data_IF_179760784009
#
_entry.id   IF_179760784009
#
_cell.length_a   1.000
_cell.length_b   1.000
_cell.length_c   1.000
_cell.angle_alpha   90.00
_cell.angle_beta   90.00
_cell.angle_gamma   90.00
#
_symmetry.space_group_name_H-M   'P 1'
#
loop_
_entity.id
_entity.type
_entity.pdbx_description
1 polymer ?
#
# COMPACT_ATOMS: atom_id res chain seq x y z
N UNK A 1 9.35 -18.89 30.30
CA UNK A 1 9.41 -17.62 30.13
C UNK A 1 10.07 -17.51 28.69
N UNK A 2 9.43 -16.63 27.53
CA UNK A 2 9.37 -16.88 26.47
C UNK A 2 10.08 -15.56 26.08
N UNK A 3 11.28 -16.00 25.93
CA UNK A 3 12.27 -14.47 25.40
C UNK A 3 11.43 -13.80 23.93
N UNK A 4 11.12 -12.84 24.09
CA UNK A 4 10.38 -11.56 22.84
C UNK A 4 11.44 -11.79 21.79
N UNK A 5 10.77 -12.36 20.54
CA UNK A 5 11.86 -12.53 19.43
C UNK A 5 11.61 -11.35 18.86
N UNK A 6 12.87 -10.59 18.80
CA UNK A 6 13.33 -9.43 18.03
C UNK A 6 13.29 -9.75 16.53
N UNK A 7 12.68 -8.70 16.28
CA UNK A 7 12.63 -9.40 14.50
C UNK A 7 13.80 -8.08 14.56
N UNK A 8 15.14 -8.29 13.50
CA UNK A 8 15.93 -7.48 12.51
C UNK A 8 15.37 -6.57 12.02
N UNK A 9 16.11 -5.27 11.79
CA UNK A 9 14.76 -4.03 11.01
C UNK A 9 15.25 -4.81 9.44
N UNK A 10 14.07 -4.87 8.85
CA UNK A 10 13.81 -5.08 7.49
C UNK A 10 14.18 -4.53 6.58
N UNK A 11 15.25 -4.75 5.36
CA UNK A 11 15.48 -3.73 4.38
C UNK A 11 14.21 -3.98 3.69
N UNK A 12 13.73 -2.43 3.00
CA UNK A 12 12.36 -2.64 2.34
C UNK A 12 13.15 -1.91 1.01
N UNK A 13 13.50 -0.74 1.27
CA UNK A 13 13.75 -0.32 -0.39
C UNK A 13 15.88 0.25 0.18
N UNK A 14 16.54 -0.14 -0.64
CA UNK A 14 17.99 0.56 -0.91
C UNK A 14 18.09 0.05 -2.46
N UNK A 15 19.30 0.89 -2.48
CA UNK A 15 19.95 1.03 -3.74
C UNK A 15 20.52 -0.21 -4.50
N UNK A 16 20.47 -1.39 -3.52
CA UNK A 16 21.13 -2.55 -3.65
C UNK A 16 19.44 -3.01 -4.56
N UNK A 17 19.82 -3.43 -5.73
CA UNK A 17 18.55 -4.05 -6.48
C UNK A 17 18.42 -5.23 -5.84
N UNK A 18 19.03 -5.77 -5.24
CA UNK A 18 18.49 -7.79 -4.26
C UNK A 18 17.88 -6.90 -2.93
N UNK A 19 17.65 -5.18 -2.40
CA UNK A 19 16.88 -5.06 -1.45
C UNK A 19 15.55 -4.64 -2.06
N UNK A 20 15.54 -3.82 -3.13
CA UNK A 20 14.05 -3.91 -3.93
C UNK A 20 13.32 -4.70 -3.92
N UNK A 21 13.74 -6.33 -3.52
CA UNK A 21 13.14 -7.37 -3.68
C UNK A 21 11.75 -7.86 -3.07
N UNK A 22 12.04 -7.37 -1.93
CA UNK A 22 10.92 -7.15 -0.39
C UNK A 22 9.18 -6.35 -0.55
N UNK A 23 9.44 -5.02 -1.17
CA UNK A 23 8.87 -4.25 -1.54
C UNK A 23 8.12 -4.68 -2.92
N UNK A 24 8.99 -5.17 -4.37
CA UNK A 24 8.70 -5.88 -5.43
C UNK A 24 7.81 -7.00 -5.20
N UNK A 25 8.10 -8.23 -4.52
CA UNK A 25 7.57 -9.16 -4.13
C UNK A 25 5.96 -8.90 -3.36
N UNK A 26 6.29 -7.93 -2.82
CA UNK A 26 4.61 -7.11 -1.93
C UNK A 26 4.17 -6.41 -2.74
N UNK A 27 4.68 -5.79 -3.93
CA UNK A 27 3.34 -5.03 -4.67
C UNK A 27 3.26 -5.89 -6.00
N UNK A 28 3.78 -7.34 -5.81
CA UNK A 28 3.44 -8.25 -6.60
C UNK A 28 2.69 -9.41 -6.68
N UNK A 29 2.90 -9.12 -4.89
CA UNK A 29 1.32 -10.03 -4.30
C UNK A 29 0.09 -9.32 -4.27
N UNK A 30 0.17 -7.73 -4.14
CA UNK A 30 -1.07 -6.94 -4.20
C UNK A 30 -1.64 -7.23 -6.02
N UNK A 31 -0.81 -7.30 -7.04
CA UNK A 31 -1.08 -7.32 -8.05
C UNK A 31 -1.92 -8.53 -8.68
N UNK A 32 -1.30 -9.61 -8.14
CA UNK A 32 -1.76 -11.07 -7.68
C UNK A 32 -2.92 -11.27 -7.51
N UNK A 33 -3.10 -10.69 -6.38
CA UNK A 33 -4.50 -11.12 -5.48
C UNK A 33 -5.24 -9.75 -5.34
N UNK A 34 -5.64 -8.88 -6.18
CA UNK A 34 -6.40 -7.29 -6.61
C UNK A 34 -7.34 -7.30 -5.25
N UNK A 35 -8.45 -8.08 -5.68
CA UNK A 35 -9.17 -8.52 -4.94
C UNK A 35 -9.01 -8.99 -2.96
N UNK A 36 -7.83 -9.27 -2.83
CA UNK A 36 -7.64 -9.52 -1.74
C UNK A 36 -7.27 -8.29 -1.12
N UNK A 37 -5.92 -7.56 -2.06
CA UNK A 37 -5.90 -6.26 -1.85
C UNK A 37 -6.86 -5.21 -1.37
N UNK A 38 -7.79 -5.45 -1.98
CA UNK A 38 -9.10 -4.28 -2.04
C UNK A 38 -9.34 -4.62 -0.69
N UNK A 39 -9.68 -5.80 0.04
CA UNK A 39 -10.39 -6.07 1.21
C UNK A 39 -9.22 -5.53 2.02
N UNK A 40 -8.02 -5.50 2.55
CA UNK A 40 -7.28 -5.05 3.14
C UNK A 40 -6.97 -3.93 3.07
N UNK A 41 -7.68 -2.82 2.51
CA UNK A 41 -7.37 -1.69 2.58
C UNK A 41 -8.77 -0.93 1.99
N UNK A 42 -9.82 -1.66 2.24
CA UNK A 42 -10.98 -1.46 2.36
C UNK A 42 -11.67 -0.41 4.00
N UNK A 43 -12.06 0.32 3.61
CA UNK A 43 -12.43 0.97 5.64
C UNK A 43 -13.53 0.11 5.66
N UNK A 44 -13.39 -0.06 6.78
CA UNK A 44 -14.54 -1.41 7.24
C UNK A 44 -15.69 -0.53 7.65
N UNK A 45 -16.21 0.35 7.44
CA UNK A 45 -17.85 0.90 7.53
C UNK A 45 -18.52 0.90 6.43
N UNK A 46 -18.31 0.89 5.14
CA UNK A 46 -19.68 0.57 4.04
C UNK A 46 -19.54 -1.05 4.18
N UNK A 47 -18.53 -1.40 4.17
CA UNK A 47 -18.75 -3.26 4.29
C UNK A 47 -19.19 -3.87 5.42
N UNK A 48 -19.21 -3.26 6.37
CA UNK A 48 -19.54 -3.68 7.79
C UNK A 48 -21.35 -3.45 7.70
N UNK A 49 -21.76 -2.37 6.81
CA UNK A 49 -23.31 -2.10 6.77
C UNK A 49 -23.89 -2.17 5.69
N UNK A 50 -22.74 -3.18 4.61
CA UNK A 50 -23.20 -3.66 3.34
C UNK A 50 -23.67 -5.11 3.76
N UNK A 51 -22.54 -5.91 4.38
CA UNK A 51 -22.69 -7.43 4.69
C UNK A 51 -22.85 -7.57 6.16
N UNK A 52 -23.09 -7.12 6.70
CA UNK A 52 -23.52 -7.31 8.02
C UNK A 52 -22.38 -7.90 9.20
N UNK A 53 -21.21 -7.80 8.57
CA UNK A 53 -20.27 -8.45 9.29
C UNK A 53 -19.57 -7.72 10.76
N UNK A 54 -19.40 -8.00 11.83
CA UNK A 54 -18.86 -7.40 13.09
C UNK A 54 -17.50 -7.21 12.53
N UNK A 55 -17.14 -5.71 13.43
CA UNK A 55 -15.79 -5.53 12.90
C UNK A 55 -14.35 -6.48 13.50
N UNK A 56 -14.39 -7.16 14.36
CA UNK A 56 -13.71 -8.29 14.81
C UNK A 56 -13.34 -9.19 13.82
N UNK A 57 -14.59 -9.93 13.00
CA UNK A 57 -14.43 -10.82 11.91
C UNK A 57 -13.64 -10.13 10.93
N UNK A 58 -13.71 -8.68 10.41
CA UNK A 58 -12.86 -8.09 9.33
C UNK A 58 -11.53 -8.36 10.06
N UNK A 59 -10.79 -7.61 10.76
CA UNK A 59 -9.94 -7.71 12.06
C UNK A 59 -9.35 -9.19 11.97
N UNK A 60 -9.60 -10.24 12.01
CA UNK A 60 -9.52 -11.25 11.86
C UNK A 60 -9.20 -11.90 10.18
N UNK A 61 -9.98 -11.81 9.57
CA UNK A 61 -10.11 -11.67 8.05
C UNK A 61 -8.58 -11.06 7.46
N UNK A 62 -8.64 -9.57 7.90
CA UNK A 62 -7.22 -8.98 7.54
C UNK A 62 -6.04 -9.08 7.81
N UNK A 63 -5.90 -10.21 9.58
CA UNK A 63 -4.91 -10.66 9.81
C UNK A 63 -4.35 -11.81 8.74
N UNK A 64 -5.26 -12.72 8.19
CA UNK A 64 -4.87 -13.99 7.28
C UNK A 64 -4.60 -13.36 6.16
N UNK A 65 -5.22 -11.87 5.26
CA UNK A 65 -4.52 -11.53 4.41
C UNK A 65 -2.68 -11.10 4.16
N UNK A 66 -2.85 -10.52 5.74
CA UNK A 66 -1.53 -9.91 5.65
C UNK A 66 -0.15 -11.16 6.00
N UNK A 67 -0.76 -12.12 6.89
CA UNK A 67 0.12 -12.84 6.77
C UNK A 67 0.36 -13.81 5.28
N UNK A 68 -0.59 -13.88 4.57
CA UNK A 68 0.09 -14.04 3.27
C UNK A 68 0.60 -13.80 2.37
N UNK A 69 0.51 -12.00 2.49
CA UNK A 69 1.42 -10.99 2.03
C UNK A 69 2.96 -11.21 2.64
N UNK A 70 3.02 -11.81 3.84
CA UNK A 70 4.24 -12.01 4.70
C UNK A 70 4.90 -13.11 4.09
N UNK A 71 3.80 -14.36 3.77
CA UNK A 71 4.43 -15.34 3.03
C UNK A 71 5.48 -14.80 1.91
N UNK A 72 4.45 -14.28 1.18
CA UNK A 72 4.81 -14.07 -0.57
C UNK A 72 6.40 -13.28 -0.39
N UNK A 73 6.26 -12.39 0.61
CA UNK A 73 7.91 -11.49 0.92
C UNK A 73 8.75 -12.45 1.71
N UNK A 74 8.59 -12.92 2.53
CA UNK A 74 9.52 -13.73 3.86
C UNK A 74 9.83 -14.87 3.53
N UNK A 75 9.06 -15.73 2.95
CA UNK A 75 9.33 -17.04 2.75
C UNK A 75 10.49 -17.25 1.36
N UNK A 76 10.84 -16.63 0.89
CA UNK A 76 12.11 -16.73 -0.57
C UNK A 76 12.73 -15.14 -0.14
N UNK A 77 12.83 -14.73 1.01
CA UNK A 77 13.62 -13.53 1.18
C UNK A 77 15.26 -13.46 1.34
N UNK A 78 16.05 -12.97 0.61
CA UNK A 78 17.28 -12.94 0.00
C UNK A 78 18.41 -13.52 1.49
N UNK A 79 18.27 -13.13 2.18
CA UNK A 79 18.35 -12.56 3.92
C UNK A 79 17.99 -14.18 4.15
N UNK A 80 18.94 -15.44 4.51
CA UNK A 80 18.97 -16.58 4.94
C UNK A 80 18.45 -16.15 6.27
N UNK A 81 19.28 -15.14 7.21
CA UNK A 81 18.71 -14.72 8.27
C UNK A 81 17.17 -14.43 8.66
N UNK A 82 16.52 -13.87 7.77
CA UNK A 82 15.16 -13.48 7.70
C UNK A 82 14.25 -14.48 7.39
N UNK A 83 14.68 -15.20 6.26
CA UNK A 83 14.09 -16.60 6.04
C UNK A 83 13.71 -17.71 7.13
N UNK A 84 15.18 -18.03 8.11
CA UNK A 84 14.98 -18.81 9.23
C UNK A 84 14.25 -18.40 10.14
N UNK A 85 14.05 -17.01 10.31
CA UNK A 85 13.42 -15.92 11.48
C UNK A 85 11.74 -16.19 11.28
N UNK A 86 11.51 -16.14 9.69
CA UNK A 86 10.59 -16.59 9.66
C UNK A 86 9.65 -17.98 9.42
N UNK A 87 10.06 -18.69 9.15
CA UNK A 87 9.87 -20.00 8.92
C UNK A 87 9.47 -20.58 10.56
N UNK A 88 10.38 -19.85 11.47
CA UNK A 88 10.08 -19.99 12.63
C UNK A 88 8.70 -18.99 13.50
N UNK A 89 8.75 -17.99 12.94
CA UNK A 89 7.89 -16.90 13.75
C UNK A 89 6.94 -15.93 12.69
N UNK A 90 6.51 -17.38 12.12
CA UNK A 90 5.50 -16.51 11.11
C UNK A 90 4.30 -15.01 11.28
N UNK A 91 3.65 -15.26 12.07
CA UNK A 91 2.93 -14.28 12.95
C UNK A 91 3.36 -13.18 13.27
N UNK A 92 4.83 -12.55 13.90
CA UNK A 92 5.66 -11.69 13.82
C UNK A 92 5.84 -10.80 12.92
N UNK A 93 5.78 -11.27 11.83
CA UNK A 93 6.16 -10.97 10.59
C UNK A 93 5.03 -10.10 9.67
N UNK A 94 3.83 -9.98 10.53
CA UNK A 94 2.35 -9.43 10.01
C UNK A 94 2.48 -7.56 10.62
N UNK A 95 3.29 -7.92 11.52
CA UNK A 95 3.58 -6.31 12.20
C UNK A 95 4.80 -5.34 11.00
N UNK A 96 5.86 -6.34 10.51
CA UNK A 96 6.41 -5.46 9.47
C UNK A 96 5.53 -5.34 8.19
N UNK A 97 5.46 -6.28 7.93
CA UNK A 97 3.94 -5.75 6.20
C UNK A 97 2.93 -4.70 7.11
N UNK A 98 2.43 -4.94 7.84
CA UNK A 98 1.47 -3.88 8.23
C UNK A 98 2.09 -2.32 8.70
N UNK A 99 3.55 -1.99 8.74
CA UNK A 99 3.98 -0.92 9.25
C UNK A 99 4.56 -0.51 7.88
N UNK A 100 5.19 -1.28 6.92
CA UNK A 100 5.44 -1.39 5.44
C UNK A 100 3.79 -0.44 4.90
N UNK A 101 3.23 -0.72 5.06
CA UNK A 101 1.95 -0.72 4.15
C UNK A 101 1.30 0.49 4.83
N UNK A 102 0.94 0.88 5.89
CA UNK A 102 -0.70 1.59 6.90
C UNK A 102 -0.36 2.57 7.68
N UNK A 103 1.43 2.42 8.42
CA UNK A 103 1.80 3.59 8.68
C UNK A 103 3.06 5.16 8.47
N UNK A 104 4.07 4.61 7.60
CA UNK A 104 4.67 5.52 7.67
C UNK A 104 5.63 5.48 6.05
N UNK A 105 5.88 4.43 5.01
CA UNK A 105 6.98 4.44 4.32
C UNK A 105 5.76 4.56 2.88
N UNK A 106 5.49 3.41 2.31
CA UNK A 106 5.08 3.47 0.96
C UNK A 106 3.71 4.27 0.98
N UNK A 107 2.44 4.58 1.92
CA UNK A 107 1.35 5.81 1.66
C UNK A 107 2.33 7.17 1.92
N UNK A 108 3.45 7.27 2.84
CA UNK A 108 3.90 8.61 2.29
C UNK A 108 4.75 8.60 1.68
N UNK A 109 5.89 8.13 0.93
CA UNK A 109 6.44 8.51 0.03
C UNK A 109 5.14 8.24 -1.29
N UNK A 110 4.26 7.78 -1.53
CA UNK A 110 3.26 7.26 -2.38
C UNK A 110 2.69 9.64 -2.96
N UNK A 111 2.07 9.76 -0.93
CA UNK A 111 1.82 11.10 -1.36
C UNK A 111 2.94 11.71 -1.60
N UNK A 112 4.15 11.79 -0.66
CA UNK A 112 5.28 13.15 -1.47
C UNK A 112 5.47 12.80 -2.75
N UNK A 113 5.34 11.86 -3.98
CA UNK A 113 5.23 11.69 -5.06
C UNK A 113 4.15 12.28 -6.02
N UNK A 114 3.48 12.22 -5.24
CA UNK A 114 1.66 12.83 -5.36
C UNK A 114 2.21 14.86 -5.21
N UNK A 115 2.76 14.96 -4.47
CA UNK A 115 3.25 16.45 -4.72
C UNK A 115 4.19 16.74 -5.54
N UNK A 116 4.86 16.22 -5.95
CA UNK A 116 5.61 16.64 -7.56
C UNK A 116 4.41 16.47 -8.49
N UNK A 117 3.78 15.88 -8.73
CA UNK A 117 2.59 15.86 -9.76
C UNK A 117 2.12 17.31 -9.97
N UNK A 118 1.49 17.48 -8.60
CA UNK A 118 0.51 19.04 -7.95
C UNK A 118 -0.42 18.72 -8.35
N UNK A 119 -1.25 19.72 -8.49
CA UNK A 119 -3.19 19.82 -8.78
C UNK A 119 -3.15 19.84 -10.10
N UNK A 120 -2.16 19.71 -11.02
CA UNK A 120 -2.46 19.43 -12.53
C UNK A 120 -1.82 17.76 -12.74
N UNK A 121 -1.62 17.08 -12.42
CA UNK A 121 -1.70 15.71 -12.32
C UNK A 121 -2.76 14.75 -11.23
N UNK A 122 -3.50 15.99 -10.42
CA UNK A 122 -4.80 15.46 -9.77
C UNK A 122 -5.87 14.56 -10.55
N UNK A 123 -5.53 13.21 -10.32
CA UNK A 123 -6.73 12.59 -10.53
C UNK A 123 -7.00 12.14 -11.97
N UNK A 124 -5.64 12.52 -12.77
CA UNK A 124 -5.29 11.82 -13.55
C UNK A 124 -4.79 10.38 -13.79
N UNK A 125 -5.37 9.30 -14.33
CA UNK A 125 -4.91 7.96 -14.97
C UNK A 125 -3.34 7.98 -15.19
N UNK A 126 -2.25 7.08 -15.37
CA UNK A 126 -1.25 7.00 -15.82
C UNK A 126 -0.88 7.15 -17.35
N UNK A 127 -2.06 7.00 -18.00
CA UNK A 127 -2.66 7.16 -19.48
C UNK A 127 -2.37 8.38 -19.47
N UNK A 128 -3.44 9.22 -19.33
CA UNK A 128 -3.28 11.00 -19.08
C UNK A 128 -2.65 11.65 -18.92
N UNK A 129 -1.26 11.19 -17.41
CA UNK A 129 0.30 11.91 -17.48
C UNK A 129 1.10 11.84 -18.46
N UNK A 130 0.88 10.52 -19.07
CA UNK A 130 2.12 10.16 -20.07
C UNK A 130 1.60 10.84 -21.34
N UNK A 131 0.57 11.40 -21.96
CA UNK A 131 0.09 11.87 -22.81
C UNK A 131 0.52 13.36 -22.35
N UNK A 132 0.54 14.17 -21.28
CA UNK A 132 1.56 15.25 -21.47
C UNK A 132 2.36 15.70 -21.39
N UNK A 133 3.57 15.80 -21.99
CA UNK A 133 4.94 15.82 -22.32
C UNK A 133 5.56 16.74 -20.80
N UNK A 134 5.14 17.82 -19.78
CA UNK A 134 5.23 18.47 -18.76
C UNK A 134 5.30 16.81 -17.48
N UNK A 135 3.75 16.51 -17.72
CA UNK A 135 3.83 15.67 -16.28
C UNK A 135 4.49 14.21 -16.43
N UNK A 136 4.59 13.66 -17.93
CA UNK A 136 5.12 12.90 -18.17
C UNK A 136 7.07 12.79 -17.36
N UNK A 137 7.99 14.29 -17.79
CA UNK A 137 8.93 14.32 -17.16
C UNK A 137 8.73 13.96 -15.65
N UNK A 138 7.47 14.46 -15.55
CA UNK A 138 7.50 14.64 -13.71
C UNK A 138 7.50 13.03 -13.25
N UNK A 139 6.65 12.43 -14.02
CA UNK A 139 6.47 11.54 -13.77
C UNK A 139 7.81 9.98 -13.76
N UNK A 140 8.66 10.80 -15.07
CA UNK A 140 9.90 9.78 -15.38
C UNK A 140 10.60 9.95 -13.79
N UNK A 141 11.02 11.13 -13.31
CA UNK A 141 11.40 11.79 -11.83
C UNK A 141 10.96 10.92 -11.12
N UNK A 142 9.93 10.81 -10.72
CA UNK A 142 8.89 9.68 -9.51
C UNK A 142 9.38 8.45 -9.84
N UNK A 143 9.55 8.15 -10.99
CA UNK A 143 9.74 6.75 -11.47
C UNK A 143 11.52 6.32 -10.99
N UNK A 144 12.10 6.95 -10.88
CA UNK A 144 13.83 7.46 -10.93
C UNK A 144 13.88 7.09 -8.87
N UNK A 145 13.20 7.65 -8.41
CA UNK A 145 12.84 7.39 -6.91
C UNK A 145 12.05 6.75 -6.17
N UNK A 146 11.47 6.15 -7.26
CA UNK A 146 9.99 5.81 -7.02
C UNK A 146 9.37 4.70 -7.15
N UNK A 147 10.00 3.75 -7.74
CA UNK A 147 9.73 2.39 -8.85
C UNK A 147 8.53 2.04 -9.05
N UNK A 148 7.75 2.12 -7.47
CA UNK A 148 6.68 1.05 -7.49
C UNK A 148 4.87 2.68 -7.46
N UNK A 149 5.63 3.83 -7.85
CA UNK A 149 4.51 4.81 -7.84
C UNK A 149 3.43 4.67 -8.81
N UNK A 150 3.97 3.87 -9.92
CA UNK A 150 2.62 3.51 -10.94
C UNK A 150 1.65 2.16 -10.39
N UNK A 151 2.42 1.62 -9.72
CA UNK A 151 1.15 0.43 -9.26
C UNK A 151 0.72 0.93 -8.10
N UNK A 152 1.04 1.29 -7.21
CA UNK A 152 0.57 2.05 -6.09
C UNK A 152 -0.86 3.10 -6.43
N UNK A 153 -0.43 3.78 -7.53
CA UNK A 153 -1.05 4.94 -8.08
C UNK A 153 -2.03 3.87 -8.71
N UNK A 154 -2.49 3.00 -9.56
CA UNK A 154 -3.37 2.02 -9.61
C UNK A 154 -4.58 1.66 -8.81
N UNK A 155 -3.56 1.10 -7.54
CA UNK A 155 -4.32 1.04 -6.10
C UNK A 155 -4.81 1.75 -5.44
N UNK A 156 -4.43 2.85 -5.41
CA UNK A 156 -4.98 4.19 -4.48
C UNK A 156 -5.43 5.58 -4.47
N UNK A 157 -5.35 5.77 -6.04
CA UNK A 157 -5.59 6.80 -6.56
C UNK A 157 -7.06 7.18 -6.36
N UNK A 158 -8.13 5.95 -6.09
CA UNK A 158 -9.33 6.54 -5.43
C UNK A 158 -9.76 6.38 -4.22
N UNK A 159 -8.80 6.14 -3.02
CA UNK A 159 -8.55 5.92 -1.90
C UNK A 159 -8.56 7.10 -1.07
N UNK A 160 -9.50 7.93 -0.50
CA UNK A 160 -9.22 8.89 0.23
C UNK A 160 -8.19 8.75 1.11
N UNK A 161 -8.07 7.45 2.06
CA UNK A 161 -7.14 6.99 3.44
C UNK A 161 -5.68 7.13 3.19
N UNK A 162 -5.33 7.10 1.47
CA UNK A 162 -3.80 6.84 0.90
C UNK A 162 -3.64 8.03 0.27
N UNK A 163 -4.81 8.49 -0.42
CA UNK A 163 -4.64 9.90 -1.44
C UNK A 163 -4.87 10.92 -0.76
N UNK A 164 -4.52 11.58 -0.05
CA UNK A 164 -4.80 12.66 1.10
C UNK A 164 -4.74 13.98 0.17
N UNK A 165 -4.19 14.19 -0.79
CA UNK A 165 -4.10 15.16 -2.01
C UNK A 165 -4.83 15.68 -2.36
N UNK A 166 -5.96 15.00 -2.31
CA UNK A 166 -7.54 14.94 -2.98
C UNK A 166 -8.64 15.05 -2.08
N UNK A 167 -8.30 14.85 -0.87
CA UNK A 167 -9.37 14.89 0.11
C UNK A 167 -9.79 16.01 0.19
N UNK A 168 -9.72 17.32 -0.47
CA UNK A 168 -10.41 18.57 -0.36
C UNK A 168 -11.29 18.79 -0.90
N UNK A 169 -12.19 17.67 -1.20
CA UNK A 169 -13.50 17.41 -1.79
C UNK A 169 -14.46 18.97 -1.14
N UNK A 170 -14.94 19.67 -1.38
CA UNK A 170 -15.66 20.61 -0.51
C UNK A 170 -16.66 19.81 0.10
N UNK A 171 -17.11 19.74 1.48
CA UNK A 171 -18.12 19.65 2.37
C UNK A 171 -19.21 20.68 2.13
N UNK A 172 -20.00 20.33 0.70
CA UNK A 172 -20.85 21.47 0.84
C UNK A 172 -21.06 21.06 -0.52
N UNK A 173 -21.76 20.06 -1.42
CA UNK A 173 -23.00 20.63 -2.45
C UNK A 173 -24.07 19.59 -1.54
N UNK A 174 -25.11 20.34 -1.10
CA UNK A 174 -26.37 20.51 -0.23
C UNK A 174 -27.38 19.57 -1.74
N UNK A 175 -27.97 18.56 -1.66
CA UNK A 175 -29.05 17.90 -2.29
C UNK A 175 -30.19 19.65 -2.10
N UNK A 176 -30.25 20.37 -3.64
CA UNK A 176 -31.12 20.86 -3.49
C UNK A 176 -32.51 20.02 -3.87
N UNK A 177 -32.87 19.80 -3.19
CA UNK A 177 -34.49 18.98 -3.72
C UNK A 177 -35.53 20.30 -3.80
N UNK A 178 -35.54 20.17 -4.72
CA UNK A 178 -36.35 21.33 -5.74
C UNK A 178 -37.65 20.50 -5.24
N UNK A 179 -38.75 21.58 -4.61
CA UNK A 179 -40.01 21.54 -4.75
C UNK A 179 -40.83 23.02 -4.58
#
# INVERSE_FOLDING_TARGET
MTVPVKIPKIQWDNKDSNIHACTTQLIGWCKAYLDTWIKLFSDSHQEVVNEGWWCQQMSAQKEVYLQQAADAVFTHDHDPYIRQLYAQYLSVFIKPIKSHFHYFRLCKKYNEANKTLGSTGAGLTTVELRENPQLQKLLDKIHENFPWWEDLHGFWQNNPSYNMVFSTGNPGQDFVVEA
#
